data_IF_665833625050
#
_entry.id   IF_665833625050
#
_cell.length_a   1.000
_cell.length_b   1.000
_cell.length_c   1.000
_cell.angle_alpha   90.00
_cell.angle_beta   90.00
_cell.angle_gamma   90.00
#
_symmetry.space_group_name_H-M   'P 1'
#
loop_
_entity.id
_entity.type
_entity.pdbx_description
1 polymer ?
#
# COMPACT_ATOMS: atom_id res chain seq x y z
N UNK A 1 -33.58 84.52 2.49
CA UNK A 1 -32.84 84.77 4.35
C UNK A 1 -32.84 82.84 4.81
N UNK A 2 -31.59 82.55 4.79
CA UNK A 2 -30.71 81.85 5.67
C UNK A 2 -31.65 80.54 5.74
N UNK A 3 -31.07 79.30 5.26
CA UNK A 3 -30.05 78.43 6.27
C UNK A 3 -30.81 77.26 7.15
N UNK A 4 -31.08 75.73 6.83
CA UNK A 4 -29.91 74.77 7.03
C UNK A 4 -30.32 73.64 8.23
N UNK A 5 -30.52 72.53 7.92
CA UNK A 5 -30.40 71.67 8.63
C UNK A 5 -30.58 70.33 8.73
N UNK A 6 -29.09 69.30 8.65
CA UNK A 6 -29.10 67.81 8.23
C UNK A 6 -30.03 67.16 9.70
N UNK A 7 -30.62 65.97 9.59
CA UNK A 7 -29.75 64.52 10.23
C UNK A 7 -29.89 63.10 9.46
N UNK A 8 -28.96 62.56 9.30
CA UNK A 8 -29.43 61.21 8.57
C UNK A 8 -29.73 60.27 9.69
N UNK A 9 -30.56 59.13 8.56
CA UNK A 9 -30.67 58.02 9.52
C UNK A 9 -30.26 56.86 8.36
N UNK A 10 -29.61 56.27 8.86
CA UNK A 10 -28.98 54.90 7.94
C UNK A 10 -29.76 53.67 7.89
N UNK A 11 -29.51 52.78 6.42
CA UNK A 11 -29.52 52.03 6.50
C UNK A 11 -30.46 50.36 7.28
N UNK A 12 -31.33 49.91 7.30
CA UNK A 12 -31.94 48.64 7.84
C UNK A 12 -31.04 47.53 7.27
N UNK A 13 -30.27 46.76 8.21
CA UNK A 13 -29.68 45.47 8.21
C UNK A 13 -30.86 44.25 8.21
N UNK A 14 -30.67 43.27 7.44
CA UNK A 14 -31.31 42.29 7.04
C UNK A 14 -31.00 41.48 8.02
N UNK A 15 -31.79 40.49 8.85
CA UNK A 15 -31.39 39.46 9.11
C UNK A 15 -31.25 38.21 8.90
N UNK A 16 -29.74 37.83 8.98
CA UNK A 16 -29.50 36.56 8.27
C UNK A 16 -29.54 35.42 9.75
N UNK A 17 -29.91 34.47 9.29
CA UNK A 17 -30.76 33.26 9.95
C UNK A 17 -29.45 32.25 10.06
N UNK A 18 -28.88 32.30 11.45
CA UNK A 18 -27.63 31.42 11.73
C UNK A 18 -28.02 30.48 11.91
N UNK A 19 -27.98 29.38 10.79
CA UNK A 19 -27.77 28.11 10.81
C UNK A 19 -26.80 27.75 11.69
N UNK A 20 -27.06 27.10 13.40
CA UNK A 20 -26.52 26.39 13.95
C UNK A 20 -25.34 25.37 13.82
N UNK A 21 -24.60 25.60 13.30
CA UNK A 21 -23.77 23.70 12.77
C UNK A 21 -23.47 23.22 13.55
N UNK A 22 -24.56 22.11 13.64
CA UNK A 22 -24.59 21.05 15.29
C UNK A 22 -23.08 20.04 14.60
N UNK A 23 -21.89 20.31 15.35
CA UNK A 23 -20.83 19.51 15.52
C UNK A 23 -21.02 17.99 15.79
N UNK A 24 -21.28 17.16 14.36
CA UNK A 24 -21.33 16.05 14.54
C UNK A 24 -19.58 15.33 15.36
N UNK A 25 -20.23 14.72 16.41
CA UNK A 25 -19.94 14.22 16.87
C UNK A 25 -19.50 12.67 16.66
N UNK A 26 -18.32 12.48 15.46
CA UNK A 26 -17.95 11.32 15.01
C UNK A 26 -17.64 10.85 16.21
N UNK A 27 -18.62 9.57 16.18
CA UNK A 27 -18.73 8.14 17.50
C UNK A 27 -17.48 7.52 16.60
N UNK A 28 -16.68 7.50 17.52
CA UNK A 28 -15.32 6.53 17.26
C UNK A 28 -15.61 5.41 17.53
N UNK A 29 -15.91 4.52 16.23
CA UNK A 29 -15.42 3.30 16.13
C UNK A 29 -14.40 2.66 16.54
N UNK A 30 -13.98 1.16 16.52
CA UNK A 30 -13.01 0.74 17.13
C UNK A 30 -11.65 1.17 16.30
N UNK A 31 -10.84 2.05 16.86
CA UNK A 31 -9.60 2.64 16.42
C UNK A 31 -9.00 1.83 15.30
N UNK A 32 -8.78 1.91 13.83
CA UNK A 32 -8.03 1.18 13.40
C UNK A 32 -6.67 1.24 13.90
N UNK A 33 -5.61 0.64 14.46
CA UNK A 33 -4.51 0.77 14.85
C UNK A 33 -3.13 1.38 13.59
N UNK A 34 -2.65 2.33 13.54
CA UNK A 34 -2.15 3.05 11.78
C UNK A 34 -0.57 2.05 11.38
N UNK A 35 -0.48 1.82 10.63
CA UNK A 35 1.01 1.16 10.14
C UNK A 35 2.20 1.97 11.37
N UNK A 36 3.36 1.39 11.20
CA UNK A 36 4.87 2.36 11.23
C UNK A 36 5.26 1.99 10.24
N UNK A 37 5.14 3.70 9.49
CA UNK A 37 5.93 3.79 8.39
C UNK A 37 7.66 3.34 8.42
N UNK A 38 8.43 2.77 7.56
CA UNK A 38 10.08 2.38 7.66
C UNK A 38 10.37 4.29 8.06
N UNK A 39 11.71 3.99 9.19
CA UNK A 39 12.45 5.77 8.87
C UNK A 39 13.86 5.00 8.29
N UNK A 40 13.56 5.29 6.82
CA UNK A 40 14.45 5.15 6.16
C UNK A 40 16.19 6.87 6.47
N UNK A 41 17.28 6.10 6.61
CA UNK A 41 17.90 6.79 6.48
C UNK A 41 19.28 6.56 5.70
N UNK A 42 19.46 6.43 4.88
CA UNK A 42 20.45 5.89 4.00
C UNK A 42 21.98 6.79 4.13
N UNK A 43 22.89 6.21 4.57
CA UNK A 43 24.26 6.17 4.41
C UNK A 43 24.67 6.93 2.92
N UNK A 44 26.18 7.68 3.23
CA UNK A 44 26.82 7.78 1.70
C UNK A 44 26.92 6.29 1.30
N UNK A 45 26.56 6.36 0.05
CA UNK A 45 26.37 5.39 -0.72
C UNK A 45 27.42 5.40 -1.66
N UNK A 46 27.64 4.06 -1.56
CA UNK A 46 29.23 3.34 -3.13
C UNK A 46 28.25 2.98 -4.13
N UNK A 47 28.97 3.49 -5.34
CA UNK A 47 28.30 2.79 -6.33
C UNK A 47 28.48 1.43 -6.73
N UNK A 48 27.33 0.70 -6.72
CA UNK A 48 27.70 -0.66 -7.42
C UNK A 48 29.23 -0.70 -8.89
N UNK A 49 29.65 -1.44 -8.64
CA UNK A 49 30.69 -1.65 -9.99
C UNK A 49 30.90 -3.33 -10.52
N UNK A 50 30.19 -4.35 -9.39
CA UNK A 50 29.67 -5.60 -9.62
C UNK A 50 29.22 -6.30 -10.75
N UNK A 51 29.78 -6.98 -11.12
CA UNK A 51 29.53 -8.02 -12.39
C UNK A 51 27.23 -8.39 -12.49
N UNK A 52 27.76 -8.68 -11.47
CA UNK A 52 25.79 -9.14 -11.20
C UNK A 52 25.48 -9.58 -9.80
N UNK A 53 24.35 -10.18 -9.89
CA UNK A 53 23.88 -10.77 -8.56
C UNK A 53 24.81 -11.99 -8.35
N UNK A 54 25.29 -12.34 -6.73
CA UNK A 54 25.52 -13.76 -7.13
C UNK A 54 24.70 -14.04 -5.44
N UNK A 55 24.42 -15.40 -5.67
CA UNK A 55 23.63 -16.46 -4.21
C UNK A 55 24.47 -16.38 -2.71
N UNK A 56 23.53 -16.24 -1.83
CA UNK A 56 23.93 -15.36 -0.52
C UNK A 56 25.31 -14.31 -0.52
N UNK A 57 25.16 -13.16 -1.41
CA UNK A 57 25.87 -12.50 -1.82
C UNK A 57 25.18 -10.92 -0.72
N UNK A 58 26.04 -10.40 -0.07
CA UNK A 58 26.14 -9.48 1.21
C UNK A 58 26.50 -8.05 0.21
N UNK A 59 25.44 -7.09 0.31
CA UNK A 59 25.62 -6.22 -0.19
C UNK A 59 25.33 -4.77 0.79
N UNK A 60 25.98 -3.83 1.04
CA UNK A 60 26.20 -3.28 1.90
C UNK A 60 26.64 -1.74 1.47
N UNK A 61 25.60 -0.32 1.91
CA UNK A 61 25.93 1.25 1.64
C UNK A 61 25.94 0.93 -0.41
N UNK A 62 25.47 0.01 -0.76
CA UNK A 62 25.16 0.26 -2.60
C UNK A 62 24.02 1.01 -3.27
N UNK A 63 24.63 1.56 -4.11
CA UNK A 63 23.70 1.96 -5.25
C UNK A 63 23.76 1.33 -6.29
N UNK A 64 23.09 0.99 -6.76
CA UNK A 64 22.11 0.37 -7.87
C UNK A 64 21.78 1.26 -8.79
N UNK A 65 22.21 1.84 -10.46
CA UNK A 65 21.69 2.71 -10.67
C UNK A 65 21.61 1.80 -12.02
N UNK A 66 20.37 1.80 -13.15
CA UNK A 66 19.83 1.09 -14.29
C UNK A 66 20.36 -0.22 -14.32
N UNK A 67 20.75 -1.00 -13.51
CA UNK A 67 21.39 -2.24 -13.65
C UNK A 67 20.44 -3.25 -14.01
N UNK A 68 21.06 -3.78 -15.07
CA UNK A 68 20.25 -5.06 -15.53
C UNK A 68 20.44 -6.54 -15.04
N UNK A 69 19.64 -6.64 -14.03
CA UNK A 69 19.64 -8.25 -13.39
C UNK A 69 18.72 -9.33 -14.25
N UNK A 70 18.01 -8.88 -15.11
CA UNK A 70 17.24 -9.81 -15.47
C UNK A 70 17.87 -11.60 -15.64
N UNK A 71 17.29 -12.65 -15.28
CA UNK A 71 17.45 -13.72 -15.16
C UNK A 71 18.53 -13.92 -14.36
N UNK A 72 19.10 -12.94 -13.36
CA UNK A 72 20.07 -13.58 -12.53
C UNK A 72 19.72 -14.13 -11.39
N UNK A 73 20.46 -14.79 -9.89
CA UNK A 73 20.65 -15.61 -8.96
C UNK A 73 21.35 -15.00 -8.36
N UNK A 74 20.40 -14.17 -7.32
CA UNK A 74 21.07 -13.94 -5.72
C UNK A 74 20.17 -14.32 -4.79
N UNK A 75 19.75 -15.76 -4.73
CA UNK A 75 18.80 -16.03 -4.06
C UNK A 75 19.60 -16.06 -2.57
N UNK A 76 19.25 -15.70 -1.23
CA UNK A 76 19.64 -15.80 -0.11
C UNK A 76 20.19 -14.16 -0.07
N UNK A 77 20.89 -13.59 -1.05
CA UNK A 77 21.44 -11.89 -0.72
C UNK A 77 20.99 -11.14 -0.16
N UNK A 78 21.99 -10.43 0.59
CA UNK A 78 21.52 -9.44 1.54
C UNK A 78 21.84 -8.24 1.06
N UNK A 79 20.92 -7.15 0.92
CA UNK A 79 20.85 -5.86 0.47
C UNK A 79 20.67 -5.31 1.87
N UNK A 80 21.48 -4.62 2.49
CA UNK A 80 21.04 -3.18 3.78
C UNK A 80 21.99 -2.20 3.28
N UNK A 81 21.42 -1.16 3.72
CA UNK A 81 21.61 0.11 3.47
C UNK A 81 21.81 0.12 1.97
N UNK A 82 20.67 0.04 1.39
CA UNK A 82 21.53 -0.30 -0.62
C UNK A 82 20.20 0.86 -1.33
N UNK A 83 20.19 1.24 -1.86
CA UNK A 83 19.58 2.22 -3.28
C UNK A 83 19.56 1.34 -4.43
N UNK A 84 18.23 0.95 -4.54
CA UNK A 84 18.06 0.29 -6.58
C UNK A 84 17.28 0.72 -6.62
N UNK A 85 17.89 2.17 -8.15
CA UNK A 85 17.26 2.98 -9.05
C UNK A 85 17.31 2.47 -10.22
N UNK A 86 16.10 2.10 -10.59
CA UNK A 86 15.63 2.23 -12.31
C UNK A 86 16.17 0.43 -12.86
N UNK A 87 16.39 -0.03 -11.48
CA UNK A 87 17.09 -1.56 -11.66
C UNK A 87 15.79 -2.70 -12.98
N UNK A 88 16.64 -3.21 -13.68
CA UNK A 88 15.56 -4.82 -13.98
C UNK A 88 15.44 -5.64 -13.81
N UNK A 89 14.80 -6.32 -12.78
CA UNK A 89 14.43 -7.68 -11.96
C UNK A 89 13.61 -8.82 -13.02
N UNK A 90 13.60 -8.26 -14.30
CA UNK A 90 12.79 -9.78 -15.25
C UNK A 90 13.42 -11.17 -15.06
N UNK A 91 12.47 -11.67 -14.50
CA UNK A 91 12.76 -13.36 -14.22
C UNK A 91 14.38 -13.78 -12.90
N UNK A 92 14.55 -12.35 -12.34
CA UNK A 92 15.27 -12.49 -11.37
C UNK A 92 15.01 -12.63 -10.21
N UNK A 93 15.97 -14.12 -9.42
CA UNK A 93 15.74 -14.97 -8.09
C UNK A 93 16.22 -14.35 -7.06
N UNK A 94 15.12 -14.15 -6.24
CA UNK A 94 16.01 -13.40 -5.20
C UNK A 94 15.03 -14.07 -3.56
N UNK A 95 14.86 -15.36 -3.84
CA UNK A 95 14.50 -16.38 -2.61
C UNK A 95 15.03 -16.08 -1.65
N UNK A 96 14.69 -15.77 -0.71
CA UNK A 96 15.19 -16.15 0.76
C UNK A 96 16.61 -14.39 0.84
N UNK A 97 15.94 -13.29 -0.10
CA UNK A 97 16.81 -12.64 0.08
C UNK A 97 16.31 -11.65 1.32
N UNK A 98 17.46 -10.41 1.82
CA UNK A 98 17.21 -10.12 2.62
C UNK A 98 17.31 -8.35 2.51
N UNK A 99 16.05 -7.85 2.48
CA UNK A 99 16.28 -5.74 1.81
C UNK A 99 16.00 -5.71 3.30
N UNK A 100 17.05 -4.53 3.92
CA UNK A 100 16.89 -4.34 4.86
C UNK A 100 17.26 -2.57 5.04
N UNK A 101 16.48 -1.88 5.46
CA UNK A 101 16.99 -0.50 5.32
C UNK A 101 17.36 0.37 4.31
N UNK A 102 15.86 -0.03 3.31
CA UNK A 102 16.67 -0.24 1.73
C UNK A 102 15.94 0.69 1.14
N UNK A 103 16.00 1.68 -0.27
CA UNK A 103 15.24 1.91 -0.84
C UNK A 103 15.22 1.40 -2.46
N UNK A 104 13.87 1.21 -2.95
CA UNK A 104 13.86 1.00 -4.05
C UNK A 104 12.77 1.57 -4.85
N UNK A 105 13.69 2.46 -6.14
CA UNK A 105 12.70 3.33 -7.31
C UNK A 105 12.48 2.91 -8.04
N UNK A 106 11.49 3.12 -8.91
CA UNK A 106 11.58 2.67 -10.38
C UNK A 106 11.92 1.51 -10.68
N UNK A 107 12.28 0.67 -9.89
CA UNK A 107 12.77 -1.05 -10.70
C UNK A 107 11.27 -1.26 -10.98
N UNK A 108 11.83 -2.37 -12.20
CA UNK A 108 10.97 -3.65 -13.16
C UNK A 108 11.22 -4.44 -13.60
N UNK A 109 10.17 -5.11 -13.46
CA UNK A 109 10.47 -6.55 -13.83
C UNK A 109 8.83 -7.62 -14.10
N UNK A 110 8.85 -8.77 -14.65
CA UNK A 110 8.03 -9.63 -14.85
C UNK A 110 8.74 -10.67 -13.72
N UNK A 111 7.99 -11.25 -13.07
CA UNK A 111 8.22 -13.06 -12.73
C UNK A 111 9.19 -12.70 -11.70
N UNK A 112 9.65 -11.56 -11.18
CA UNK A 112 10.67 -11.69 -9.92
C UNK A 112 10.35 -12.99 -8.95
N UNK A 113 11.13 -13.32 -8.50
CA UNK A 113 11.33 -14.34 -7.65
C UNK A 113 11.61 -13.58 -6.22
N UNK A 114 10.95 -13.55 -5.11
CA UNK A 114 10.82 -12.45 -3.96
C UNK A 114 10.30 -13.71 -2.81
N UNK A 115 10.33 -15.02 -2.94
CA UNK A 115 9.88 -16.26 -2.58
C UNK A 115 10.03 -16.47 -0.97
N UNK A 116 9.67 -16.55 -0.10
CA UNK A 116 10.44 -16.18 1.76
C UNK A 116 11.28 -15.02 1.88
N UNK A 117 11.34 -14.24 1.22
CA UNK A 117 12.41 -13.16 1.32
C UNK A 117 12.09 -12.30 2.86
N UNK A 118 12.70 -11.78 3.00
CA UNK A 118 12.77 -10.66 4.27
C UNK A 118 12.47 -9.40 3.75
N UNK A 119 11.59 -8.23 4.14
CA UNK A 119 11.50 -6.49 4.05
C UNK A 119 11.81 -6.25 5.07
N UNK A 120 12.49 -5.65 5.67
CA UNK A 120 11.87 -4.53 6.81
C UNK A 120 12.70 -3.32 6.80
N UNK A 121 12.05 -2.14 7.02
CA UNK A 121 12.15 -0.66 7.02
C UNK A 121 12.77 -0.05 5.39
N UNK A 122 11.73 -0.95 4.72
CA UNK A 122 11.97 -0.75 2.86
C UNK A 122 11.04 -0.33 2.21
N UNK A 123 11.91 1.13 1.85
CA UNK A 123 10.48 2.07 0.27
C UNK A 123 10.90 1.44 -0.54
N UNK A 124 10.02 1.40 -1.60
CA UNK A 124 9.36 0.88 -2.75
C UNK A 124 8.59 2.33 -3.55
N UNK A 125 9.43 2.66 -4.43
CA UNK A 125 8.41 3.96 -5.27
C UNK A 125 8.57 3.43 -6.45
N UNK A 126 7.41 4.04 -7.11
CA UNK A 126 6.86 4.03 -8.44
C UNK A 126 7.92 2.44 -9.40
N UNK A 127 7.31 1.30 -8.25
CA UNK A 127 7.51 0.26 -8.91
C UNK A 127 6.81 -0.14 -10.13
N UNK A 128 7.43 -1.24 -10.77
CA UNK A 128 6.55 -1.45 -12.27
C UNK A 128 7.11 -3.00 -12.56
N UNK A 129 5.66 -4.13 -11.79
CA UNK A 129 6.03 -5.16 -10.76
C UNK A 129 4.91 -6.34 -11.96
N UNK A 130 5.55 -7.29 -12.54
CA UNK A 130 3.91 -8.35 -12.68
C UNK A 130 4.50 -9.83 -12.50
N UNK A 131 3.45 -10.31 -11.89
CA UNK A 131 3.55 -11.82 -11.32
C UNK A 131 4.86 -12.10 -10.18
N UNK A 132 5.24 -11.00 -9.71
CA UNK A 132 6.36 -11.09 -8.50
C UNK A 132 6.02 -11.87 -7.46
N UNK A 133 6.43 -12.82 -6.80
CA UNK A 133 6.51 -13.84 -6.11
C UNK A 133 7.08 -13.42 -4.61
N UNK A 134 6.09 -13.33 -3.70
CA UNK A 134 6.46 -12.96 -2.13
C UNK A 134 5.24 -14.44 -1.43
N UNK A 135 5.50 -15.21 -2.06
CA UNK A 135 4.60 -16.12 -1.28
C UNK A 135 5.53 -16.56 0.27
N UNK A 136 4.63 -17.00 1.47
CA UNK A 136 6.06 -16.64 2.48
C UNK A 136 6.90 -15.65 3.01
N UNK A 137 6.68 -14.46 2.31
CA UNK A 137 7.70 -13.39 2.47
C UNK A 137 7.02 -12.94 3.80
N UNK A 138 8.07 -12.32 4.56
CA UNK A 138 8.11 -11.52 5.96
C UNK A 138 8.48 -9.90 5.41
N UNK A 139 7.10 -8.75 5.33
CA UNK A 139 7.71 -7.45 5.22
C UNK A 139 7.04 -6.80 6.10
N UNK A 140 8.11 -6.06 7.01
CA UNK A 140 7.75 -5.35 8.21
C UNK A 140 8.35 -4.13 8.34
N UNK A 141 7.19 -2.81 8.40
CA UNK A 141 7.56 -1.97 8.01
C UNK A 141 7.96 -0.99 6.54
N UNK A 142 6.66 -1.25 5.66
CA UNK A 142 7.52 -1.03 4.30
C UNK A 142 6.02 -0.48 3.94
N UNK A 143 6.69 0.70 3.15
CA UNK A 143 5.97 1.39 2.54
C UNK A 143 6.28 1.12 0.68
N UNK A 144 4.99 1.24 -0.05
CA UNK A 144 5.06 1.16 -1.38
C UNK A 144 4.26 2.18 -1.74
N UNK A 145 5.05 2.88 -2.57
CA UNK A 145 4.21 4.19 -2.50
C UNK A 145 4.36 4.34 -4.49
N UNK A 146 2.73 4.54 -5.22
CA UNK A 146 3.15 4.49 -6.74
C UNK A 146 3.20 3.30 -6.78
N UNK A 147 3.56 3.06 -8.56
CA UNK A 147 3.44 2.03 -9.53
C UNK A 147 2.13 1.14 -9.44
N UNK A 148 2.63 -0.01 -10.42
CA UNK A 148 1.84 -0.60 -11.12
C UNK A 148 1.81 -2.10 -10.57
N UNK A 149 1.25 -2.87 -10.18
CA UNK A 149 1.78 -3.84 -9.69
C UNK A 149 0.71 -4.98 -9.72
N UNK A 150 0.93 -5.82 -11.16
CA UNK A 150 0.15 -6.52 -10.89
C UNK A 150 0.51 -8.56 -10.97
N UNK A 151 -0.67 -9.12 -10.50
CA UNK A 151 -0.71 -10.58 -10.05
C UNK A 151 0.46 -10.50 -9.15
N UNK A 152 0.30 -9.93 -8.08
CA UNK A 152 1.10 -10.02 -6.78
C UNK A 152 0.90 -11.04 -5.67
N UNK A 153 2.02 -12.12 -6.17
CA UNK A 153 1.86 -13.48 -4.97
C UNK A 153 2.08 -13.21 -3.60
N UNK A 154 1.29 -13.13 -2.57
CA UNK A 154 1.43 -12.87 -1.83
C UNK A 154 1.05 -14.06 -0.51
N UNK A 155 0.52 -14.75 -0.74
CA UNK A 155 0.35 -16.16 -0.39
C UNK A 155 1.14 -16.49 0.70
N UNK A 156 0.33 -16.91 2.27
CA UNK A 156 1.37 -17.22 2.88
C UNK A 156 2.11 -16.62 3.72
N UNK A 157 1.97 -14.96 3.13
CA UNK A 157 2.95 -13.80 3.96
C UNK A 157 2.50 -13.34 4.92
N UNK A 158 3.53 -12.57 6.03
CA UNK A 158 3.26 -11.98 6.92
C UNK A 158 3.70 -10.20 6.64
N UNK A 159 2.55 -9.63 6.77
CA UNK A 159 2.57 -8.07 6.55
C UNK A 159 2.65 -7.65 7.85
N UNK A 160 3.25 -6.70 8.64
CA UNK A 160 3.19 -6.13 9.44
C UNK A 160 3.71 -4.82 8.97
N UNK A 161 2.86 -3.60 9.75
CA UNK A 161 3.35 -1.94 9.38
C UNK A 161 3.25 -2.13 7.87
N UNK A 162 2.37 -2.39 7.45
CA UNK A 162 2.92 -2.17 5.77
C UNK A 162 1.58 -1.24 4.92
N UNK A 163 2.32 0.15 4.32
CA UNK A 163 1.48 0.92 3.46
C UNK A 163 1.44 0.98 1.92
N UNK A 164 0.64 0.79 1.32
CA UNK A 164 0.66 1.01 -0.11
C UNK A 164 -0.18 2.17 -0.28
N UNK A 165 0.66 2.76 -1.33
CA UNK A 165 -0.07 4.43 -0.99
C UNK A 165 0.10 4.97 -2.52
N UNK A 166 -1.12 5.38 -3.64
CA UNK A 166 -0.85 5.64 -4.43
C UNK A 166 -0.75 4.52 -5.58
N UNK A 167 -0.29 3.18 -5.39
CA UNK A 167 -0.69 1.93 -5.93
C UNK A 167 -1.93 1.44 -6.79
N UNK A 168 -1.71 0.81 -8.04
CA UNK A 168 -2.32 0.33 -8.69
C UNK A 168 -1.98 -1.49 -8.52
N UNK A 169 -2.70 -2.20 -7.81
CA UNK A 169 -2.91 -3.53 -7.45
C UNK A 169 -3.68 -3.97 -8.31
N UNK A 170 -3.66 -4.98 -9.43
CA UNK A 170 -4.50 -5.73 -10.17
C UNK A 170 -4.08 -7.42 -9.82
N UNK A 171 -5.04 -7.85 -9.43
CA UNK A 171 -5.17 -9.65 -8.76
C UNK A 171 -3.97 -9.87 -7.90
N UNK A 172 -3.93 -8.62 -7.02
CA UNK A 172 -3.07 -9.31 -5.95
C UNK A 172 -3.60 -10.78 -5.02
N UNK A 173 -2.75 -11.37 -4.62
CA UNK A 173 -3.24 -12.53 -3.52
C UNK A 173 -2.65 -12.57 -2.41
N UNK A 174 -3.54 -12.46 -1.47
CA UNK A 174 -3.72 -12.51 -0.41
C UNK A 174 -3.84 -14.15 0.66
N UNK A 175 -3.63 -15.07 -0.46
CA UNK A 175 -4.30 -16.27 0.04
C UNK A 175 -3.59 -16.82 1.23
N UNK A 176 -4.00 -17.50 2.86
CA UNK A 176 -3.20 -17.46 3.26
C UNK A 176 -2.64 -16.83 4.25
N UNK A 177 -2.32 -14.97 4.09
CA UNK A 177 -1.57 -14.21 4.42
C UNK A 177 -2.50 -13.81 6.00
N UNK A 178 -1.11 -12.88 6.59
CA UNK A 178 -1.46 -12.84 7.92
C UNK A 178 -1.40 -11.14 7.93
N UNK A 179 -2.27 -10.30 8.14
CA UNK A 179 -2.08 -8.80 7.49
C UNK A 179 -2.13 -8.06 9.04
N UNK A 180 -1.18 -7.55 9.83
CA UNK A 180 -1.34 -6.56 10.41
C UNK A 180 -0.79 -5.13 10.69
N UNK A 181 -2.21 -4.32 10.69
CA UNK A 181 -2.08 -2.76 10.50
C UNK A 181 -1.11 -2.59 9.41
N UNK A 182 -2.01 -2.88 8.41
CA UNK A 182 -1.84 -2.32 6.85
C UNK A 182 -2.76 -1.80 6.31
N UNK A 183 -2.51 -0.74 5.67
CA UNK A 183 -3.26 0.58 5.12
C UNK A 183 -2.60 0.61 3.44
N UNK A 184 -4.12 0.91 3.15
CA UNK A 184 -4.02 0.95 1.43
C UNK A 184 -4.67 2.82 1.31
N UNK A 185 -3.87 3.69 1.28
CA UNK A 185 -3.85 5.34 0.58
C UNK A 185 -4.51 5.41 -0.47
N UNK A 186 -5.18 5.84 -1.17
CA UNK A 186 -5.71 5.78 -2.58
C UNK A 186 -4.89 5.21 -3.73
N UNK A 187 -5.29 4.04 -3.27
CA UNK A 187 -5.10 2.44 -3.97
C UNK A 187 -6.18 2.11 -4.83
N UNK A 188 -5.84 1.64 -6.11
CA UNK A 188 -6.73 0.89 -6.67
C UNK A 188 -6.49 -0.35 -6.67
N UNK A 189 -7.51 -1.07 -5.67
CA UNK A 189 -7.62 -2.70 -5.25
C UNK A 189 -8.07 -3.22 -6.18
N UNK A 190 -7.94 -3.94 -7.46
CA UNK A 190 -8.76 -4.86 -8.54
C UNK A 190 -8.45 -6.37 -8.03
N UNK A 191 -9.59 -7.04 -8.33
CA UNK A 191 -9.65 -8.42 -8.01
C UNK A 191 -8.68 -9.25 -7.02
N UNK A 192 -8.67 -8.51 -5.96
CA UNK A 192 -7.84 -9.25 -4.43
C UNK A 192 -8.91 -10.46 -4.18
N UNK A 193 -7.72 -11.10 -3.84
CA UNK A 193 -7.80 -12.47 -3.53
C UNK A 193 -7.69 -12.52 -1.99
N UNK A 194 -8.46 -13.05 -0.49
CA UNK A 194 -8.57 -12.63 0.56
C UNK A 194 -8.40 -14.23 1.17
N UNK A 195 -8.81 -15.08 0.17
CA UNK A 195 -8.79 -16.55 0.77
C UNK A 195 -8.06 -16.77 1.53
N UNK A 196 -8.76 -17.41 3.37
CA UNK A 196 -8.03 -17.75 4.34
C UNK A 196 -7.01 -17.21 4.49
N UNK A 197 -7.18 -15.59 4.61
CA UNK A 197 -6.46 -14.27 4.96
C UNK A 197 -7.00 -14.07 6.54
N UNK A 198 -5.88 -13.99 7.17
CA UNK A 198 -6.25 -13.45 8.49
C UNK A 198 -5.85 -11.55 8.99
N UNK A 199 -6.93 -10.51 8.72
CA UNK A 199 -6.67 -9.10 9.09
C UNK A 199 -6.97 -8.62 10.33
N UNK A 200 -5.86 -7.75 10.69
CA UNK A 200 -6.34 -7.35 12.20
C UNK A 200 -5.34 -6.00 11.44
N UNK A 201 -6.49 -5.04 12.25
CA UNK A 201 -6.27 -3.34 12.10
C UNK A 201 -5.56 -2.87 10.57
N UNK A 202 -6.56 -3.66 9.64
CA UNK A 202 -6.35 -3.22 7.89
C UNK A 202 -7.02 -1.75 7.42
N UNK A 203 -6.88 -1.43 7.40
CA UNK A 203 -8.04 0.23 6.63
C UNK A 203 -7.45 0.12 5.54
N UNK A 204 -8.92 -0.23 4.59
CA UNK A 204 -9.80 0.09 3.64
C UNK A 204 -10.19 0.93 2.74
N UNK A 205 -10.48 1.85 3.84
CA UNK A 205 -11.51 2.88 3.24
C UNK A 205 -10.78 4.40 2.60
N UNK A 206 -9.64 3.90 2.63
CA UNK A 206 -8.46 5.22 1.46
C UNK A 206 -8.55 4.90 0.42
N UNK A 207 -8.73 3.09 -0.12
CA UNK A 207 -9.10 2.60 -1.58
C UNK A 207 -9.67 3.10 -2.23
N UNK A 208 -9.05 3.56 -3.31
CA UNK A 208 -10.19 4.50 -4.12
C UNK A 208 -11.13 3.51 -5.43
N UNK A 209 -10.45 2.47 -5.65
CA UNK A 209 -11.72 1.21 -6.11
C UNK A 209 -10.83 0.06 -5.16
N UNK A 210 -12.16 -0.95 -4.80
CA UNK A 210 -11.79 -2.33 -3.48
C UNK A 210 -13.04 -3.23 -4.55
N UNK A 211 -12.35 -4.27 -5.24
CA UNK A 211 -13.26 -5.35 -5.51
C UNK A 211 -12.36 -6.67 -4.90
N UNK A 212 -12.75 -7.39 -4.63
CA UNK A 212 -12.35 -8.45 -3.94
C UNK A 212 -12.74 -9.69 -4.43
N UNK A 213 -12.21 -10.25 -5.71
CA UNK A 213 -12.54 -11.87 -6.04
C UNK A 213 -13.13 -12.84 -5.05
N UNK A 214 -12.01 -13.12 -4.08
CA UNK A 214 -12.39 -14.19 -3.58
C UNK A 214 -12.07 -13.51 -1.66
N UNK A 215 -12.86 -14.61 -1.01
CA UNK A 215 -12.28 -14.52 0.73
C UNK A 215 -12.93 -13.18 1.36
N UNK A 216 -14.09 -12.49 0.23
CA UNK A 216 -15.07 -11.65 1.42
C UNK A 216 -15.70 -11.85 2.76
N UNK A 217 -15.59 -12.67 3.32
CA UNK A 217 -15.95 -13.65 4.52
C UNK A 217 -14.29 -13.13 5.17
N UNK A 218 -13.40 -12.92 4.86
CA UNK A 218 -12.05 -12.51 5.58
C UNK A 218 -11.69 -11.28 6.26
N UNK A 219 -13.08 -10.65 5.79
CA UNK A 219 -12.99 -8.93 6.08
C UNK A 219 -13.09 -8.40 7.59
N UNK A 220 -12.99 -9.97 8.45
CA UNK A 220 -13.30 -9.23 9.82
C UNK A 220 -11.91 -8.93 10.55
N UNK A 221 -11.57 -7.62 10.83
CA UNK A 221 -10.45 -6.94 11.33
C UNK A 221 -10.24 -6.01 10.37
N UNK A 222 -11.05 -5.89 9.31
CA UNK A 222 -10.35 -4.60 7.73
C UNK A 222 -11.76 -3.58 8.45
N UNK A 223 -11.22 -2.11 7.85
CA UNK A 223 -12.28 -1.08 8.07
C UNK A 223 -12.10 -0.63 6.70
N UNK A 224 -13.14 -0.94 6.09
CA UNK A 224 -14.07 -0.21 5.01
C UNK A 224 -15.21 1.41 5.64
N UNK A 225 -15.49 2.09 4.63
CA UNK A 225 -16.28 3.20 4.36
C UNK A 225 -17.79 2.60 4.28
N UNK A 226 -18.83 3.79 4.44
CA UNK A 226 -19.80 2.87 3.79
C UNK A 226 -20.08 3.21 1.88
N UNK A 227 -19.75 3.70 1.80
CA UNK A 227 -19.87 3.60 -0.14
C UNK A 227 -19.39 2.33 -0.04
N UNK A 228 -17.84 1.77 0.08
CA UNK A 228 -17.29 0.73 0.22
C UNK A 228 -18.21 -0.59 0.53
N UNK A 229 -18.99 -0.55 1.10
CA UNK A 229 -20.00 -1.06 1.92
C UNK A 229 -21.21 -1.76 0.85
N UNK A 230 -21.31 -0.82 0.11
CA UNK A 230 -22.41 -0.62 -0.86
C UNK A 230 -22.27 -1.25 -1.92
N UNK A 231 -21.21 -0.95 -2.47
CA UNK A 231 -20.22 -1.75 -3.40
C UNK A 231 -19.83 -3.32 -3.58
N UNK A 232 -19.34 -3.24 -1.82
CA UNK A 232 -19.26 -4.71 -1.69
C UNK A 232 -20.81 -5.65 -1.60
N UNK A 233 -21.56 -4.83 -1.79
CA UNK A 233 -23.11 -5.82 -1.01
C UNK A 233 -23.53 -6.87 -2.24
N UNK A 234 -23.38 -6.57 -3.42
CA UNK A 234 -23.65 -8.18 -4.00
C UNK A 234 -22.74 -9.36 -4.18
N UNK A 235 -21.06 -9.00 -3.59
CA UNK A 235 -20.49 -9.83 -3.34
C UNK A 235 -20.60 -10.71 -2.14
N UNK A 236 -20.73 -9.88 -0.81
CA UNK A 236 -21.62 -10.05 0.19
C UNK A 236 -22.44 -10.94 0.22
N UNK A 237 -23.84 -10.72 -0.44
CA UNK A 237 -24.86 -11.40 -0.76
C UNK A 237 -24.74 -12.33 -1.64
N UNK A 238 -23.71 -12.54 -2.54
CA UNK A 238 -23.31 -14.04 -2.88
C UNK A 238 -23.04 -14.71 -2.36
N UNK A 239 -21.89 -14.46 -1.27
CA UNK A 239 -21.15 -15.28 -0.29
C UNK A 239 -22.15 -15.96 0.70
N UNK A 240 -22.89 -14.94 1.23
CA UNK A 240 -24.02 -15.51 2.10
C UNK A 240 -25.35 -16.82 1.40
N UNK A 241 -25.06 -16.80 0.55
CA UNK A 241 -26.31 -17.22 -0.27
C UNK A 241 -27.56 -16.54 -0.15
N UNK A 242 -27.87 -15.24 -0.04
CA UNK A 242 -28.59 -14.13 -0.48
C UNK A 242 -28.67 -14.13 -2.12
N UNK A 243 -29.94 -14.16 -2.33
CA UNK A 243 -30.16 -13.84 -4.35
C UNK A 243 -30.85 -12.41 -3.76
N UNK A 244 -30.07 -11.08 -4.69
CA UNK A 244 -31.08 -9.92 -5.05
C UNK A 244 -31.62 -9.78 -6.16
N UNK A 245 -32.62 -9.23 -5.88
CA UNK A 245 -33.28 -8.68 -7.22
C UNK A 245 -33.13 -7.53 -7.65
N UNK A 246 -33.45 -6.82 -8.73
CA UNK A 246 -32.70 -5.65 -9.08
C UNK A 246 -34.07 -4.65 -9.28
#
# INVERSE_FOLDING_TARGET
MTCAGFSQVGPIVSGGVQHGAMASRATGGPGVKRARRPELRLPALERYEGSGLEPDGDYDGLEFRETDFSGQDGGGARFMDCALTGCALDGTRLSRARVLDSSLAGVRGVGTDLAEATLRDVELTDARLGGTQLHGAALERVLIRGGKIDFLNLRGARLKDVVFEGCVLVEPDFGGARLERVEFVDCALKGADLSGATLNHVDLRNASVLEIARGVDRLSGAVISTPQLLDLAPVLAAELGIEVEG
#
